data_IF_037624759711
#
_entry.id   IF_037624759711
#
_cell.length_a   1.000
_cell.length_b   1.000
_cell.length_c   1.000
_cell.angle_alpha   90.00
_cell.angle_beta   90.00
_cell.angle_gamma   90.00
#
_symmetry.space_group_name_H-M   'P 1'
#
loop_
_entity.id
_entity.type
_entity.pdbx_description
1 polymer ?
#
# COMPACT_ATOMS: atom_id res chain seq x y z
N UNK A 1 -40.47 2.99 -14.90
CA UNK A 1 -39.11 3.42 -15.57
C UNK A 1 -38.56 4.42 -15.10
N UNK A 2 -38.01 4.59 -13.99
CA UNK A 2 -36.61 6.15 -13.57
C UNK A 2 -35.52 5.14 -12.82
N UNK A 3 -34.65 4.68 -13.43
CA UNK A 3 -33.16 3.78 -13.29
C UNK A 3 -31.93 4.63 -13.29
N UNK A 4 -31.92 5.37 -12.61
CA UNK A 4 -30.47 5.87 -12.68
C UNK A 4 -30.67 6.34 -11.16
N UNK A 5 -29.39 6.18 -10.72
CA UNK A 5 -28.91 6.71 -9.60
C UNK A 5 -27.83 5.83 -8.32
N UNK A 6 -27.40 4.62 -8.97
CA UNK A 6 -26.68 3.68 -8.08
C UNK A 6 -25.38 3.85 -8.17
N UNK A 7 -24.59 4.83 -8.23
CA UNK A 7 -23.14 5.18 -8.81
C UNK A 7 -22.74 6.26 -8.23
N UNK A 8 -22.90 6.53 -6.87
CA UNK A 8 -22.14 7.59 -6.35
C UNK A 8 -21.85 7.41 -4.56
N UNK A 9 -22.42 6.39 -4.48
CA UNK A 9 -21.98 5.96 -2.58
C UNK A 9 -20.76 5.11 -2.79
N UNK A 10 -20.00 4.68 -2.89
CA UNK A 10 -18.57 4.39 -2.92
C UNK A 10 -17.73 5.35 -3.27
N UNK A 11 -17.48 6.20 -3.23
CA UNK A 11 -16.25 7.66 -3.26
C UNK A 11 -16.76 8.26 -2.56
N UNK A 12 -17.83 8.38 -1.40
CA UNK A 12 -18.04 9.37 -0.25
C UNK A 12 -17.44 8.37 1.03
N UNK A 13 -17.52 7.30 0.82
CA UNK A 13 -16.99 6.20 2.07
C UNK A 13 -15.96 6.76 2.42
N UNK A 14 -14.85 6.99 1.97
CA UNK A 14 -13.59 6.87 1.71
C UNK A 14 -12.82 7.60 2.35
N UNK A 15 -13.26 9.01 2.00
CA UNK A 15 -13.41 10.39 3.01
C UNK A 15 -13.44 10.89 4.52
N UNK A 16 -13.82 9.86 5.05
CA UNK A 16 -14.42 10.08 6.70
C UNK A 16 -13.44 10.19 7.63
N UNK A 17 -13.74 11.44 7.69
CA UNK A 17 -12.67 12.26 9.16
C UNK A 17 -13.25 11.06 10.40
N UNK A 18 -12.35 10.73 10.73
CA UNK A 18 -12.76 10.12 12.20
C UNK A 18 -13.23 10.85 13.34
N UNK A 19 -14.74 10.52 13.59
CA UNK A 19 -15.16 11.65 14.29
C UNK A 19 -15.12 11.36 15.59
N UNK A 20 -14.41 10.18 15.97
CA UNK A 20 -14.07 9.71 17.72
C UNK A 20 -13.10 10.40 18.16
N UNK A 21 -12.84 10.79 19.71
CA UNK A 21 -12.33 11.63 20.08
C UNK A 21 -11.06 11.43 20.22
N UNK A 22 -10.03 11.28 19.84
CA UNK A 22 -8.41 10.67 19.90
C UNK A 22 -8.23 11.41 21.30
N UNK A 23 -8.12 10.01 22.15
CA UNK A 23 -7.41 9.79 23.76
C UNK A 23 -6.23 9.10 23.55
N UNK A 24 -5.01 9.37 24.56
CA UNK A 24 -3.73 8.95 24.83
C UNK A 24 -3.68 8.65 26.35
N UNK A 25 -2.84 7.75 26.29
CA UNK A 25 -2.40 7.33 27.70
C UNK A 25 -1.29 8.38 28.48
N UNK A 26 -1.90 8.40 29.57
CA UNK A 26 -1.69 9.70 30.45
C UNK A 26 -0.23 9.12 31.55
N UNK A 27 1.05 9.04 31.38
CA UNK A 27 1.83 8.89 31.90
C UNK A 27 2.01 9.55 33.33
N UNK A 28 2.44 8.94 34.23
CA UNK A 28 2.71 9.56 35.59
C UNK A 28 3.28 8.54 36.52
N UNK A 29 4.34 8.91 37.54
CA UNK A 29 5.15 8.25 38.46
C UNK A 29 3.77 7.12 39.44
N UNK A 30 4.30 5.88 39.37
CA UNK A 30 3.59 4.84 39.74
C UNK A 30 2.44 4.82 38.86
N UNK A 31 1.91 4.35 38.01
CA UNK A 31 1.07 4.35 37.00
C UNK A 31 1.84 3.03 36.39
N UNK A 32 1.04 2.02 36.34
CA UNK A 32 1.02 0.67 35.57
C UNK A 32 0.62 0.52 34.35
N UNK A 33 1.68 0.43 33.13
CA UNK A 33 1.35 0.28 31.89
C UNK A 33 1.47 -0.96 31.44
N UNK A 34 -0.08 -1.64 30.63
CA UNK A 34 -0.45 -2.62 30.62
C UNK A 34 0.12 -2.96 28.91
N UNK A 35 0.15 -4.21 28.64
CA UNK A 35 0.35 -4.56 27.00
C UNK A 35 -0.86 -3.65 26.06
N UNK A 36 -1.61 -3.44 26.64
CA UNK A 36 -3.24 -2.80 26.26
C UNK A 36 -3.20 -1.76 26.00
N UNK A 37 -2.32 -0.77 26.59
CA UNK A 37 -1.67 0.62 27.03
C UNK A 37 -0.97 0.96 25.81
N UNK A 38 -0.01 -0.27 25.48
CA UNK A 38 0.91 -0.30 24.29
C UNK A 38 0.49 0.05 22.99
N UNK A 39 -0.27 -1.37 23.06
CA UNK A 39 -1.24 -1.44 21.75
C UNK A 39 -2.02 -0.26 21.27
N UNK A 40 -2.26 0.07 22.20
CA UNK A 40 -3.68 1.40 21.88
C UNK A 40 -2.91 2.52 21.19
N UNK A 41 -1.56 2.45 21.93
CA UNK A 41 -0.69 4.30 21.82
C UNK A 41 -0.26 3.54 19.99
N UNK A 42 0.55 2.36 19.72
CA UNK A 42 0.77 2.02 18.60
C UNK A 42 -0.33 2.43 17.29
N UNK A 43 -1.54 1.71 17.74
CA UNK A 43 -2.47 1.93 16.65
C UNK A 43 -2.52 3.41 16.71
N UNK A 44 -3.30 4.23 17.78
CA UNK A 44 -3.36 5.59 17.59
C UNK A 44 -1.99 6.90 16.63
N UNK A 45 -0.58 6.07 17.06
CA UNK A 45 0.26 6.66 16.18
C UNK A 45 0.21 6.10 14.77
N UNK A 46 0.07 4.76 14.37
CA UNK A 46 -0.38 4.28 13.25
C UNK A 46 -1.53 5.18 12.47
N UNK A 47 -2.53 5.53 12.69
CA UNK A 47 -3.55 5.83 12.43
C UNK A 47 -3.57 7.65 12.27
N UNK A 48 -2.93 8.13 12.92
CA UNK A 48 -2.82 9.85 12.71
C UNK A 48 -1.53 10.44 11.52
N UNK A 49 -0.79 8.88 11.26
CA UNK A 49 0.45 8.84 10.48
C UNK A 49 -0.55 8.68 9.29
N UNK A 50 -1.17 7.31 9.11
CA UNK A 50 -1.93 7.47 8.09
C UNK A 50 -3.30 8.48 7.49
N UNK A 51 -3.53 8.84 8.60
CA UNK A 51 -4.61 10.32 8.42
C UNK A 51 -3.69 11.11 7.50
N UNK A 52 -2.61 11.60 8.17
CA UNK A 52 -1.63 12.80 7.72
C UNK A 52 -1.07 12.46 6.10
N UNK A 53 -0.63 11.62 5.59
CA UNK A 53 -0.04 10.77 4.67
C UNK A 53 -1.55 10.89 4.09
N UNK A 54 -2.77 10.49 3.64
CA UNK A 54 -3.93 10.42 3.31
C UNK A 54 -4.40 11.83 3.00
N UNK A 55 -4.22 12.86 3.69
CA UNK A 55 -4.62 14.13 3.84
C UNK A 55 -4.11 15.48 3.21
N UNK A 56 -2.83 14.99 3.41
CA UNK A 56 -1.66 16.16 3.26
C UNK A 56 -1.14 15.45 1.95
N UNK A 57 -0.61 14.56 1.76
CA UNK A 57 0.17 14.34 0.91
C UNK A 57 -0.35 13.79 -0.22
N UNK A 58 -1.41 12.71 -0.23
CA UNK A 58 -2.27 12.16 -1.12
C UNK A 58 -1.80 10.63 -1.18
N UNK A 59 -1.70 9.86 -2.35
CA UNK A 59 -1.36 8.73 -2.69
C UNK A 59 -0.10 8.39 -3.88
N UNK A 60 0.52 7.20 -4.03
CA UNK A 60 1.52 7.08 -5.02
C UNK A 60 2.87 7.09 -4.77
N UNK A 61 3.71 7.31 -5.60
CA UNK A 61 4.91 6.50 -5.59
C UNK A 61 5.48 7.82 -5.03
N UNK A 62 6.44 7.69 -3.90
CA UNK A 62 7.45 9.07 -3.48
C UNK A 62 8.47 8.75 -4.07
N UNK A 63 9.78 7.90 -3.98
CA UNK A 63 10.66 7.50 -4.50
C UNK A 63 10.90 5.87 -4.99
N UNK A 64 11.84 5.66 -5.81
CA UNK A 64 11.92 4.39 -5.99
C UNK A 64 11.11 3.56 -6.48
N UNK A 65 10.80 2.18 -6.51
CA UNK A 65 10.22 1.24 -7.31
C UNK A 65 9.98 1.21 -8.72
N UNK A 66 10.90 1.56 -9.34
CA UNK A 66 11.03 1.25 -10.63
C UNK A 66 10.99 -0.35 -11.05
N UNK A 67 10.12 -0.42 -12.53
CA UNK A 67 10.17 -1.32 -12.74
C UNK A 67 10.95 -1.72 -14.26
N UNK A 68 11.53 -2.74 -14.06
CA UNK A 68 12.59 -3.26 -15.22
C UNK A 68 12.63 -4.84 -15.62
N UNK A 69 12.89 -4.98 -16.90
CA UNK A 69 12.92 -6.63 -16.98
C UNK A 69 13.83 -6.94 -17.22
N UNK A 70 14.13 -8.27 -16.78
CA UNK A 70 15.44 -9.38 -17.41
C UNK A 70 14.47 -10.72 -17.61
N UNK A 71 14.52 -10.92 -19.12
CA UNK A 71 14.00 -12.01 -19.43
C UNK A 71 12.29 -12.22 -19.51
N UNK A 72 11.78 -13.22 -18.61
CA UNK A 72 10.89 -13.16 -18.38
C UNK A 72 10.25 -12.77 -16.73
N UNK A 73 11.41 -12.34 -16.04
CA UNK A 73 11.18 -11.43 -14.67
C UNK A 73 10.38 -9.99 -14.76
N UNK A 74 10.16 -9.78 -13.78
CA UNK A 74 9.90 -8.34 -13.56
C UNK A 74 10.87 -7.76 -12.08
N UNK A 75 11.61 -6.89 -12.25
CA UNK A 75 12.08 -6.60 -11.49
C UNK A 75 11.94 -5.19 -11.01
N UNK A 76 11.68 -4.82 -9.45
CA UNK A 76 11.12 -4.12 -8.97
C UNK A 76 11.84 -3.42 -7.72
N UNK A 77 12.68 -2.05 -7.89
CA UNK A 77 13.80 -1.58 -7.00
C UNK A 77 13.38 -1.29 -6.08
N UNK A 78 13.96 -1.17 -4.70
CA UNK A 78 13.42 -0.48 -3.50
C UNK A 78 13.29 0.80 -3.34
N UNK A 79 12.20 1.24 -2.72
CA UNK A 79 11.34 2.55 -2.48
C UNK A 79 10.04 2.53 -1.90
N UNK A 80 9.69 3.46 -1.87
CA UNK A 80 8.66 4.40 -0.33
C UNK A 80 7.14 4.31 -1.98
N UNK A 81 6.05 4.36 -1.31
CA UNK A 81 4.97 4.47 -1.70
C UNK A 81 3.92 4.55 -0.46
N UNK A 82 3.12 5.37 -0.94
CA UNK A 82 1.64 5.40 0.04
C UNK A 82 0.50 4.87 -0.79
N UNK A 83 0.06 4.10 -0.07
CA UNK A 83 -1.35 3.83 -0.82
C UNK A 83 -2.83 5.04 -0.08
N UNK A 84 -3.86 4.54 -0.56
CA UNK A 84 -5.21 5.54 -0.61
C UNK A 84 -5.57 5.48 0.80
N UNK A 85 -4.89 4.60 1.53
CA UNK A 85 -4.77 4.64 2.78
C UNK A 85 -4.62 5.41 3.73
N UNK A 86 -3.61 5.69 3.21
CA UNK A 86 -2.12 6.26 4.06
C UNK A 86 -1.14 5.67 4.29
N UNK A 87 -0.98 3.85 4.38
CA UNK A 87 -0.05 3.41 4.54
C UNK A 87 0.98 3.40 3.67
N UNK A 88 2.04 3.77 4.46
CA UNK A 88 3.66 3.90 3.90
C UNK A 88 4.01 2.40 3.56
N UNK A 89 4.14 2.22 1.87
CA UNK A 89 4.72 0.81 1.58
C UNK A 89 6.19 0.88 1.32
N UNK A 90 7.12 0.66 1.98
CA UNK A 90 8.29 0.39 1.81
C UNK A 90 9.09 -0.85 1.51
N UNK A 91 9.94 -1.30 0.29
CA UNK A 91 10.76 -2.00 -0.34
C UNK A 91 11.98 -1.56 -0.10
N UNK A 92 12.51 -2.42 0.97
CA UNK A 92 13.82 -2.37 0.96
C UNK A 92 14.81 -3.34 -0.11
N UNK A 93 14.49 -3.77 -0.59
CA UNK A 93 15.54 -4.48 -1.51
C UNK A 93 15.14 -5.16 -2.78
N UNK A 94 15.58 -5.06 -3.68
CA UNK A 94 15.25 -5.60 -5.15
C UNK A 94 14.05 -7.11 -4.89
N UNK A 95 12.98 -6.66 -5.67
CA UNK A 95 12.00 -7.84 -5.48
C UNK A 95 11.53 -8.46 -6.87
N UNK A 96 12.02 -9.70 -7.45
CA UNK A 96 11.27 -10.09 -8.67
C UNK A 96 9.91 -10.95 -8.49
N UNK A 97 9.23 -10.14 -9.53
CA UNK A 97 7.70 -11.08 -9.82
C UNK A 97 8.09 -11.69 -11.65
N UNK A 98 7.83 -13.02 -11.21
CA UNK A 98 7.45 -14.13 -12.22
C UNK A 98 6.59 -13.57 -13.40
N UNK A 99 6.87 -12.96 -14.66
CA UNK A 99 5.97 -12.34 -15.72
C UNK A 99 5.71 -13.59 -16.36
N UNK A 100 6.30 -14.65 -16.38
CA UNK A 100 5.61 -15.60 -17.95
C UNK A 100 4.59 -15.86 -17.93
N UNK A 101 3.40 -15.87 -17.34
CA UNK A 101 2.15 -15.94 -16.87
C UNK A 101 1.28 -14.88 -17.99
N UNK A 102 2.23 -13.70 -18.34
CA UNK A 102 1.66 -12.52 -19.11
C UNK A 102 1.50 -12.95 -20.27
N UNK A 103 0.88 -12.75 -21.11
CA UNK A 103 0.43 -13.23 -22.59
C UNK A 103 -0.13 -12.55 -23.80
N UNK A 104 0.21 -12.53 -24.80
CA UNK A 104 -0.29 -11.54 -26.46
C UNK A 104 -1.87 -11.16 -25.82
N UNK A 105 -2.68 -12.07 -25.55
CA UNK A 105 -3.96 -12.66 -25.19
C UNK A 105 -4.49 -11.96 -23.75
N UNK A 106 -3.42 -11.41 -23.35
CA UNK A 106 -4.30 -10.62 -21.91
C UNK A 106 -4.49 -8.94 -22.12
N UNK A 107 -4.26 -8.86 -23.43
CA UNK A 107 -4.78 -7.53 -23.82
C UNK A 107 -4.47 -6.23 -23.43
N UNK A 108 -2.97 -6.44 -22.50
CA UNK A 108 -2.28 -5.15 -22.20
C UNK A 108 -3.25 -4.92 -20.60
N UNK A 109 -3.69 -5.67 -20.26
CA UNK A 109 -4.30 -6.09 -19.09
C UNK A 109 -4.30 -6.13 -17.49
N UNK A 110 -2.38 -6.57 -17.56
CA UNK A 110 -2.23 -7.08 -16.80
C UNK A 110 -1.40 -5.78 -16.10
N UNK A 111 -1.35 -5.57 -14.36
CA UNK A 111 -1.14 -4.53 -14.05
C UNK A 111 -0.19 -5.22 -12.62
N UNK A 112 1.05 -4.62 -12.57
CA UNK A 112 1.84 -4.74 -11.54
C UNK A 112 1.36 -3.67 -10.14
N UNK A 113 1.29 -4.25 -9.23
CA UNK A 113 0.69 -3.55 -8.11
C UNK A 113 1.67 -4.37 -6.99
N UNK A 114 1.74 -2.96 -5.56
CA UNK A 114 2.30 -3.43 -4.55
C UNK A 114 1.20 -2.79 -3.51
N UNK A 115 1.24 -3.92 -2.50
CA UNK A 115 0.46 -3.40 -1.10
C UNK A 115 1.40 -3.56 -0.21
N UNK A 116 0.33 -2.54 0.70
CA UNK A 116 1.09 -3.01 1.95
C UNK A 116 0.63 -4.51 2.90
N UNK A 117 1.18 -4.86 3.85
CA UNK A 117 1.18 -6.19 4.14
C UNK A 117 1.85 -5.98 5.47
N UNK A 118 1.36 -6.76 6.56
CA UNK A 118 2.30 -6.63 8.26
C UNK A 118 1.86 -8.53 8.61
N UNK A 119 2.86 -9.34 8.86
CA UNK A 119 2.74 -10.70 9.12
C UNK A 119 3.20 -10.68 10.74
N UNK A 120 2.59 -11.27 11.24
CA UNK A 120 3.06 -11.81 12.71
C UNK A 120 4.10 -12.41 12.94
N UNK A 121 5.13 -12.28 13.62
CA UNK A 121 6.15 -13.24 13.40
C UNK A 121 6.92 -13.33 14.63
N UNK A 122 8.25 -14.38 15.11
CA UNK A 122 8.74 -14.93 16.03
C UNK A 122 7.55 -15.55 16.95
N UNK A 123 6.78 -16.40 17.46
CA UNK A 123 5.76 -16.84 17.96
C UNK A 123 6.84 -17.06 19.14
N UNK A 124 6.05 -17.03 20.46
CA UNK A 124 6.37 -17.01 21.87
C UNK A 124 4.88 -17.65 22.72
N UNK A 125 5.34 -18.65 24.22
CA UNK A 125 4.55 -18.96 24.86
C UNK A 125 4.33 -17.67 25.57
N UNK A 126 2.68 -17.37 25.38
CA UNK A 126 2.02 -16.15 26.57
C UNK A 126 0.96 -17.01 27.54
N UNK A 127 0.07 -16.09 28.24
CA UNK A 127 -0.46 -16.93 29.12
C UNK A 127 -1.73 -17.53 28.61
N UNK A 128 -2.55 -17.07 28.02
CA UNK A 128 -3.31 -17.69 26.90
C UNK A 128 -2.75 -18.70 26.05
N UNK A 129 -2.00 -19.00 25.68
CA UNK A 129 -1.56 -19.73 24.47
C UNK A 129 0.03 -19.27 23.52
N UNK A 130 0.14 -19.48 22.20
CA UNK A 130 1.14 -19.21 21.10
C UNK A 130 0.86 -17.27 21.10
N UNK A 131 1.78 -16.73 20.99
CA UNK A 131 1.34 -15.37 21.06
C UNK A 131 2.26 -14.80 20.30
N UNK A 132 2.52 -13.72 19.15
CA UNK A 132 3.29 -13.04 18.32
C UNK A 132 3.79 -12.42 19.06
N UNK A 133 5.07 -12.54 19.26
CA UNK A 133 6.12 -11.21 19.75
C UNK A 133 6.71 -10.20 18.76
N UNK A 134 6.27 -10.78 17.38
CA UNK A 134 6.62 -8.93 16.51
C UNK A 134 5.80 -9.03 15.31
N UNK A 135 5.35 -7.41 15.26
CA UNK A 135 4.57 -7.61 13.52
C UNK A 135 5.93 -7.12 12.47
N UNK A 136 5.89 -7.56 11.55
CA UNK A 136 6.96 -7.06 10.26
C UNK A 136 5.84 -6.73 9.54
N UNK A 137 5.97 -5.85 8.61
CA UNK A 137 5.86 -4.78 7.46
C UNK A 137 6.50 -5.87 6.28
N UNK A 138 5.83 -6.12 5.17
CA UNK A 138 6.16 -7.58 4.22
C UNK A 138 5.26 -6.85 3.29
N UNK A 139 5.57 -5.79 2.73
CA UNK A 139 4.77 -5.75 1.00
C UNK A 139 4.69 -6.52 0.52
N UNK A 140 3.65 -6.43 -0.31
CA UNK A 140 3.49 -7.52 -1.75
C UNK A 140 3.25 -7.04 -2.96
N UNK A 141 4.25 -7.87 -3.76
CA UNK A 141 4.18 -7.37 -4.91
C UNK A 141 3.52 -8.63 -5.94
N UNK A 142 2.26 -8.21 -7.01
CA UNK A 142 1.85 -9.36 -7.89
C UNK A 142 0.94 -8.36 -9.13
N UNK A 143 1.07 -9.65 -9.93
CA UNK A 143 0.14 -9.26 -11.09
C UNK A 143 -1.17 -9.56 -10.87
N UNK A 144 -1.71 -8.75 -11.48
CA UNK A 144 -3.93 -8.54 -11.50
C UNK A 144 -4.40 -8.15 -13.05
N UNK A 145 -4.73 -8.91 -12.71
CA UNK A 145 -5.82 -8.53 -14.08
C UNK A 145 -6.56 -6.81 -13.41
N UNK A 146 -6.76 -6.50 -15.26
CA UNK A 146 -7.44 -4.70 -14.92
C UNK A 146 -9.00 -5.43 -15.54
N UNK A 147 -9.85 -5.14 -14.67
CA UNK A 147 -10.78 -4.77 -15.04
C UNK A 147 -10.61 -3.15 -15.00
N UNK A 148 -11.36 -2.63 -15.90
CA UNK A 148 -11.36 -1.02 -16.19
C UNK A 148 -11.71 -0.56 -14.67
N UNK A 149 -10.92 0.26 -14.22
CA UNK A 149 -11.31 1.40 -13.30
C UNK A 149 -9.86 1.89 -12.81
N UNK A 150 -9.92 2.09 -11.16
CA UNK A 150 -8.61 2.48 -10.43
C UNK A 150 -8.42 1.51 -9.44
N UNK A 151 -6.80 1.21 -9.67
CA UNK A 151 -6.91 -0.38 -8.41
C UNK A 151 -6.92 0.38 -6.82
N UNK A 152 -7.47 -1.41 -6.77
CA UNK A 152 -7.65 -1.00 -5.06
C UNK A 152 -6.93 0.34 -4.18
N UNK A 153 -7.81 1.01 -3.56
CA UNK A 153 -7.67 1.78 -2.85
C UNK A 153 -6.21 1.68 -1.92
N UNK A 154 -6.12 -0.22 -1.56
CA UNK A 154 -5.39 -0.38 -0.42
C UNK A 154 -4.07 -1.08 -1.51
N UNK A 155 -3.72 -0.82 -2.53
CA UNK A 155 -2.82 -1.11 -3.75
C UNK A 155 -2.42 0.20 -4.60
N UNK A 156 -0.50 0.12 -4.53
CA UNK A 156 -0.26 1.16 -5.88
C UNK A 156 -0.13 0.63 -6.75
N UNK A 157 -0.42 1.19 -8.17
CA UNK A 157 -0.02 1.25 -9.74
C UNK A 157 1.63 1.26 -9.79
N UNK A 158 2.38 0.21 -10.08
CA UNK A 158 3.79 0.53 -10.64
C UNK A 158 3.99 0.40 -11.93
N UNK A 159 3.37 -0.38 -12.74
CA UNK A 159 3.17 -0.64 -14.49
C UNK A 159 2.02 -1.45 -15.03
N UNK A 160 1.58 -1.28 -16.48
CA UNK A 160 1.01 -2.14 -16.30
C UNK A 160 2.09 -2.69 -17.73
N UNK A 161 1.91 -4.05 -17.19
CA UNK A 161 2.55 -5.03 -18.40
C UNK A 161 1.72 -5.77 -19.64
N UNK A 162 2.54 -6.01 -20.59
CA UNK A 162 2.00 -6.64 -21.86
C UNK A 162 3.21 -7.38 -22.34
N UNK A 163 2.39 -8.63 -23.11
CA UNK A 163 3.61 -9.12 -24.31
C UNK A 163 3.73 -8.52 -25.51
N UNK A 164 4.32 -8.46 -26.26
CA UNK A 164 5.03 -8.14 -27.49
C UNK A 164 5.73 -9.45 -28.26
N UNK A 165 4.93 -10.33 -28.84
CA UNK A 165 5.63 -11.52 -29.52
C UNK A 165 6.03 -12.08 -28.08
N UNK A 166 7.47 -12.15 -27.91
CA UNK A 166 8.34 -13.19 -26.61
C UNK A 166 8.75 -12.22 -25.79
N UNK A 167 8.47 -10.76 -25.84
CA UNK A 167 9.41 -9.76 -24.84
C UNK A 167 7.73 -9.31 -24.13
N UNK A 168 8.70 -8.92 -22.50
CA UNK A 168 7.93 -8.22 -21.96
C UNK A 168 7.71 -6.89 -21.79
N UNK A 169 6.85 -6.12 -21.90
CA UNK A 169 6.93 -4.70 -22.32
C UNK A 169 6.26 -4.00 -20.76
N UNK A 170 7.11 -2.97 -20.24
CA UNK A 170 6.46 -2.91 -19.13
C UNK A 170 6.23 -1.01 -19.81
N UNK A 171 5.05 -0.77 -19.22
CA UNK A 171 4.63 1.15 -19.34
C UNK A 171 4.61 1.40 -17.74
N UNK A 172 5.47 1.99 -17.58
CA UNK A 172 5.59 2.10 -16.07
C UNK A 172 5.37 4.17 -16.33
N UNK A 173 4.25 4.54 -17.37
CA UNK A 173 3.87 6.42 -17.81
C UNK A 173 2.64 5.95 -16.93
N UNK A 174 1.62 5.17 -16.33
CA UNK A 174 1.17 5.42 -15.02
C UNK A 174 0.80 5.29 -13.57
N UNK A 175 2.18 5.50 -13.32
CA UNK A 175 2.58 5.46 -12.24
C UNK A 175 1.65 6.73 -11.92
N UNK A 176 1.04 6.49 -10.84
CA UNK A 176 0.80 7.91 -9.84
C UNK A 176 1.51 8.15 -9.06
N UNK A 177 2.69 9.94 -8.88
CA UNK A 177 3.19 10.18 -7.97
C UNK A 177 3.11 10.87 -6.27
N UNK A 178 2.88 10.59 -5.56
CA UNK A 178 2.64 11.73 -4.54
C UNK A 178 3.47 13.10 -4.54
N UNK A 179 2.33 13.93 -4.38
CA UNK A 179 2.12 15.45 -4.56
C UNK A 179 3.67 15.68 -3.65
N UNK A 180 4.29 16.22 -4.32
CA UNK A 180 5.88 16.77 -3.68
C UNK A 180 5.58 18.28 -4.05
N UNK A 181 5.68 19.24 -3.12
CA UNK A 181 5.59 20.67 -2.82
C UNK A 181 7.19 20.74 -3.39
N UNK A 182 7.33 21.18 -4.44
CA UNK A 182 8.59 21.95 -4.88
C UNK A 182 8.24 22.99 -4.93
N UNK A 183 9.14 23.14 -3.35
CA UNK A 183 9.75 24.54 -3.08
C UNK A 183 10.79 24.82 -4.63
N UNK A 184 9.50 26.29 -5.20
CA UNK A 184 10.47 27.27 -5.94
C UNK A 184 11.37 28.19 -5.02
N UNK A 185 12.69 28.14 -4.56
CA UNK A 185 13.41 28.92 -4.86
C UNK A 185 13.55 30.18 -5.85
N UNK A 186 13.08 31.02 -5.41
CA UNK A 186 12.87 32.55 -6.25
C UNK A 186 14.35 33.41 -5.49
#
# INVERSE_FOLDING_TARGET
>A
MDSWGDLDDREERDMHVPVEPRSRVNYFHGRLVTADDLRREQEQFRARQWLHNRMLHGYGVATGLEVTVLDDELHVSPGLAIDGLGREIVLTDLHTVDGSGVVTESHGRVQLVVTWAEEPVDEVLGPDGPEPSRFVENPRLFLTEHHVGEPPVDAVLLARIHRRGHELVVDASVRRHVYQHVHHDG
#
